data_IF_178204189923
#
_entry.id   IF_178204189923
#
_cell.length_a   1.000
_cell.length_b   1.000
_cell.length_c   1.000
_cell.angle_alpha   90.00
_cell.angle_beta   90.00
_cell.angle_gamma   90.00
#
_symmetry.space_group_name_H-M   'P 1'
#
loop_
_entity.id
_entity.type
_entity.pdbx_description
1 polymer ?
#
# COMPACT_ATOMS: atom_id res chain seq x y z
N UNK A 1 10.21 19.92 -5.59
CA UNK A 1 8.90 19.38 -6.70
C UNK A 1 8.74 17.87 -6.97
N UNK A 2 7.51 17.81 -7.01
CA UNK A 2 7.53 15.92 -6.79
C UNK A 2 7.65 15.36 -7.86
N UNK A 3 7.87 14.20 -8.47
CA UNK A 3 8.37 13.70 -9.63
C UNK A 3 6.77 13.25 -9.95
N UNK A 4 7.15 13.36 -11.37
CA UNK A 4 5.48 13.54 -12.28
C UNK A 4 5.84 12.10 -13.22
N UNK A 5 5.00 11.14 -13.46
CA UNK A 5 5.23 10.12 -14.56
C UNK A 5 4.27 10.30 -15.27
N UNK A 6 4.22 10.47 -16.47
CA UNK A 6 3.05 10.68 -17.65
C UNK A 6 3.30 9.32 -18.62
N UNK A 7 1.45 9.08 -17.93
CA UNK A 7 1.46 7.45 -18.57
C UNK A 7 0.38 7.81 -19.68
N UNK A 8 0.42 7.81 -20.68
CA UNK A 8 -0.39 7.97 -22.46
C UNK A 8 -1.64 9.36 -22.41
N UNK A 9 -0.32 10.80 -21.44
CA UNK A 9 -1.02 11.60 -20.99
C UNK A 9 -1.34 12.19 -20.23
N UNK A 10 -1.49 11.08 -19.12
CA UNK A 10 -2.16 11.15 -17.82
C UNK A 10 -0.50 11.78 -16.81
N UNK A 11 -1.00 12.62 -16.27
CA UNK A 11 0.41 13.25 -15.37
C UNK A 11 -0.30 12.41 -13.89
N UNK A 12 0.94 11.73 -13.42
CA UNK A 12 0.59 10.94 -11.85
C UNK A 12 1.76 11.66 -11.01
N UNK A 13 1.88 12.14 -10.00
CA UNK A 13 2.21 12.87 -8.91
C UNK A 13 2.85 11.54 -7.91
N UNK A 14 4.32 11.47 -8.13
CA UNK A 14 4.59 10.12 -7.42
C UNK A 14 5.55 11.31 -5.72
N UNK A 15 5.03 9.80 -4.47
CA UNK A 15 5.16 11.24 -3.48
C UNK A 15 5.58 10.07 -2.45
N UNK A 16 6.10 8.82 -2.79
CA UNK A 16 6.67 7.88 -1.91
C UNK A 16 8.25 8.39 -1.80
N UNK A 17 8.99 8.80 -0.92
CA UNK A 17 10.53 9.17 -0.71
C UNK A 17 11.15 8.02 -0.22
N UNK A 18 12.38 7.27 -0.71
CA UNK A 18 13.07 6.28 -0.43
C UNK A 18 13.06 5.81 1.18
N UNK A 19 13.24 5.20 1.86
CA UNK A 19 13.49 4.61 3.07
C UNK A 19 14.96 5.48 3.22
N UNK A 20 14.93 6.21 4.39
CA UNK A 20 16.30 6.28 5.29
C UNK A 20 16.62 5.54 6.60
N UNK A 21 17.73 5.29 6.10
CA UNK A 21 18.66 4.28 7.19
C UNK A 21 18.57 4.68 8.54
N UNK A 22 17.70 3.31 9.68
CA UNK A 22 17.11 4.22 10.95
C UNK A 22 15.93 4.68 10.84
N UNK A 23 15.19 4.80 10.28
CA UNK A 23 14.10 5.80 10.09
C UNK A 23 12.72 4.11 9.53
N UNK A 24 12.32 3.54 10.30
CA UNK A 24 11.35 2.25 10.54
C UNK A 24 11.65 1.29 10.97
N UNK A 25 13.23 0.66 11.66
CA UNK A 25 13.30 0.13 13.13
C UNK A 25 12.04 0.13 14.02
N UNK A 26 11.24 0.84 13.96
CA UNK A 26 9.66 0.67 14.51
C UNK A 26 8.59 -0.44 14.47
N UNK A 27 9.17 -1.35 13.39
CA UNK A 27 8.73 -2.31 13.39
C UNK A 27 9.32 -3.81 13.05
N UNK A 28 9.67 -5.15 13.53
CA UNK A 28 9.98 -6.20 13.27
C UNK A 28 9.91 -6.36 11.84
N UNK A 29 11.06 -7.27 11.61
CA UNK A 29 11.58 -7.77 9.99
C UNK A 29 10.06 -9.30 10.36
N UNK A 30 9.48 -9.19 9.28
CA UNK A 30 8.59 -10.42 9.29
C UNK A 30 8.95 -12.10 9.14
N UNK A 31 10.15 -11.87 8.79
CA UNK A 31 10.98 -13.47 8.99
C UNK A 31 11.14 -13.69 10.24
N UNK A 32 11.78 -12.78 11.35
CA UNK A 32 12.05 -13.21 12.95
C UNK A 32 10.60 -13.67 13.35
N UNK A 33 9.20 -13.53 13.06
CA UNK A 33 8.50 -14.19 13.36
C UNK A 33 7.80 -15.17 12.43
N UNK A 34 7.99 -15.58 11.31
CA UNK A 34 7.39 -16.18 10.04
C UNK A 34 8.26 -16.73 9.21
N UNK A 35 8.31 -17.88 9.29
CA UNK A 35 9.27 -18.88 8.43
C UNK A 35 8.66 -18.30 6.78
N UNK A 36 10.06 -17.71 6.13
CA UNK A 36 9.51 -17.61 4.72
C UNK A 36 8.89 -18.82 3.94
N UNK A 37 8.10 -18.77 3.30
CA UNK A 37 7.56 -19.93 2.33
C UNK A 37 8.69 -19.83 1.37
N UNK A 38 9.20 -21.01 0.55
CA UNK A 38 10.22 -20.90 -0.19
C UNK A 38 9.34 -20.88 -1.87
N UNK A 39 10.27 -20.29 -3.01
CA UNK A 39 9.61 -19.63 -3.86
C UNK A 39 9.20 -21.24 -4.82
N UNK A 40 9.66 -22.16 -4.97
CA UNK A 40 8.65 -23.53 -5.49
C UNK A 40 7.14 -23.78 -4.85
N UNK A 41 6.88 -23.45 -3.24
CA UNK A 41 5.75 -23.67 -2.91
C UNK A 41 4.81 -22.56 -3.04
N UNK A 42 5.40 -21.46 -3.74
CA UNK A 42 4.51 -20.37 -3.66
C UNK A 42 2.94 -20.48 -4.07
N UNK A 43 1.72 -20.13 -3.75
CA UNK A 43 0.20 -20.14 -4.44
C UNK A 43 0.28 -18.88 -5.00
N UNK A 44 -0.61 -19.09 -6.13
CA UNK A 44 -1.19 -17.47 -6.46
C UNK A 44 -2.75 -17.42 -6.07
N UNK A 45 -2.61 -16.46 -5.30
CA UNK A 45 -3.78 -15.67 -4.02
C UNK A 45 -3.99 -14.54 -4.57
N UNK A 46 -5.63 -14.29 -4.71
CA UNK A 46 -6.47 -13.09 -5.12
C UNK A 46 -7.07 -12.27 -3.74
N UNK A 47 -6.85 -11.20 -3.56
CA UNK A 47 -7.90 -10.35 -2.03
C UNK A 47 -8.16 -9.19 -3.08
N UNK A 48 -8.41 -9.00 -4.66
CA UNK A 48 -8.94 -7.70 -5.11
C UNK A 48 -10.35 -7.67 -5.05
N UNK A 49 -11.14 -8.86 -4.75
CA UNK A 49 -12.18 -8.63 -4.46
C UNK A 49 -12.89 -7.82 -2.47
N UNK A 50 -11.64 -7.87 -1.82
CA UNK A 50 -11.99 -7.38 -0.82
C UNK A 50 -11.49 -6.10 -0.42
N UNK A 51 -10.77 -5.16 -1.97
CA UNK A 51 -11.01 -3.97 -2.28
C UNK A 51 -12.01 -3.12 -2.61
N UNK A 52 -12.61 -2.12 -1.31
CA UNK A 52 -13.89 -1.50 -1.79
C UNK A 52 -13.96 -0.19 -3.03
N UNK A 53 -12.85 0.06 -3.31
CA UNK A 53 -13.35 0.88 -4.21
C UNK A 53 -11.40 1.48 -4.53
N UNK A 54 -11.42 1.65 -6.00
CA UNK A 54 -10.03 2.43 -6.03
C UNK A 54 -10.10 3.81 -5.99
N UNK A 55 -9.39 4.32 -5.15
CA UNK A 55 -9.02 5.76 -4.91
C UNK A 55 -8.25 6.84 -6.04
N UNK A 56 -8.30 8.14 -5.95
CA UNK A 56 -7.50 8.80 -6.65
C UNK A 56 -6.92 9.90 -5.97
N UNK A 57 -5.59 9.72 -6.02
CA UNK A 57 -4.56 10.55 -5.11
C UNK A 57 -4.81 11.90 -5.93
N UNK A 58 -5.10 12.11 -7.49
CA UNK A 58 -5.49 13.85 -8.18
C UNK A 58 -4.24 14.50 -7.88
N UNK A 59 -3.53 14.26 -8.08
CA UNK A 59 -2.71 15.47 -8.13
C UNK A 59 -1.88 15.70 -6.98
N UNK A 60 -1.52 15.17 -5.83
CA UNK A 60 -1.04 15.45 -4.97
C UNK A 60 -0.13 14.30 -4.57
N UNK A 61 0.80 14.14 -3.99
CA UNK A 61 2.22 13.31 -3.14
C UNK A 61 1.96 12.30 -2.28
N UNK A 62 0.36 11.97 -2.05
CA UNK A 62 -0.04 11.33 -0.95
C UNK A 62 0.02 10.18 -1.09
N UNK A 63 0.76 9.29 -2.31
CA UNK A 63 0.49 7.63 -2.42
C UNK A 63 0.87 6.51 -1.44
N UNK A 64 1.62 7.41 -0.40
CA UNK A 64 2.06 6.61 0.60
C UNK A 64 0.20 5.96 1.70
N UNK A 65 -0.49 7.37 1.91
CA UNK A 65 -1.34 7.59 2.66
C UNK A 65 -2.30 7.00 1.87
N UNK A 66 -2.49 7.10 0.70
CA UNK A 66 -3.20 6.42 -0.19
C UNK A 66 -3.51 4.76 -0.38
N UNK A 67 -1.99 4.44 -0.24
CA UNK A 67 -1.66 2.70 -0.43
C UNK A 67 -2.26 2.34 1.62
N UNK A 68 -1.73 3.07 2.45
CA UNK A 68 -1.93 2.94 3.52
C UNK A 68 -3.69 2.50 3.90
N UNK A 69 -4.22 3.62 3.61
CA UNK A 69 -5.82 3.77 3.48
C UNK A 69 -6.46 2.63 3.22
N UNK A 70 -6.13 2.40 1.71
CA UNK A 70 -6.77 1.18 0.97
C UNK A 70 -6.30 -0.12 1.87
N UNK A 71 -4.91 -0.24 2.28
CA UNK A 71 -4.47 -1.57 2.85
C UNK A 71 -5.62 -2.14 4.21
N UNK A 72 -5.33 -1.05 4.73
CA UNK A 72 -6.44 -0.98 5.94
C UNK A 72 -7.95 -1.11 5.83
N UNK A 73 -8.32 -0.54 5.02
CA UNK A 73 -9.70 -1.00 4.27
C UNK A 73 -10.02 -2.42 3.90
N UNK A 74 -9.09 -2.55 2.94
CA UNK A 74 -9.46 -4.38 2.64
C UNK A 74 -8.78 -5.27 3.80
N UNK A 75 -8.15 -4.91 5.03
CA UNK A 75 -8.06 -5.68 6.47
C UNK A 75 -8.95 -5.87 6.92
N UNK A 76 -9.67 -4.52 6.99
CA UNK A 76 -11.66 -4.36 7.85
C UNK A 76 -12.62 -5.66 6.75
N UNK A 77 -11.98 -5.05 5.71
CA UNK A 77 -13.22 -5.97 4.71
C UNK A 77 -12.49 -7.52 4.99
N UNK A 78 -11.80 -7.85 4.80
CA UNK A 78 -11.43 -9.37 5.04
C UNK A 78 -11.50 -9.99 6.57
N UNK A 79 -11.55 -8.82 7.08
CA UNK A 79 -11.95 -9.21 9.11
C UNK A 79 -13.70 -9.47 8.93
N UNK A 80 -14.30 -9.14 8.03
CA UNK A 80 -15.73 -9.09 8.18
C UNK A 80 -15.94 -8.15 8.50
N UNK A 81 -15.39 -6.58 8.93
CA UNK A 81 -15.70 -5.44 9.23
C UNK A 81 -16.56 -5.10 7.93
N UNK A 82 -17.72 -3.81 8.48
CA UNK A 82 -17.82 -2.91 7.28
C UNK A 82 -16.71 -2.05 7.13
N UNK A 83 -17.42 -1.70 5.34
CA UNK A 83 -16.03 -0.79 4.87
C UNK A 83 -16.37 0.76 5.44
N UNK A 84 -15.26 1.15 5.37
CA UNK A 84 -15.44 2.81 5.96
C UNK A 84 -14.32 3.42 5.03
N UNK A 85 -15.03 4.73 4.51
CA UNK A 85 -14.01 5.25 3.57
C UNK A 85 -13.08 6.23 4.31
N UNK A 86 -11.95 5.74 4.72
CA UNK A 86 -10.74 6.78 5.61
C UNK A 86 -10.41 7.40 3.98
N UNK A 87 -9.70 8.63 5.26
CA UNK A 87 -9.01 10.13 4.34
C UNK A 87 -8.07 10.09 4.23
N UNK A 88 -7.56 9.53 3.27
CA UNK A 88 -5.88 9.60 2.72
C UNK A 88 -5.42 11.20 3.19
N UNK A 89 -6.10 12.15 2.92
CA UNK A 89 -5.75 13.12 3.23
C UNK A 89 -5.86 14.02 4.97
N UNK A 90 -6.44 13.30 5.32
CA UNK A 90 -6.48 13.30 6.95
C UNK A 90 -4.92 12.91 7.25
N UNK A 91 -4.73 11.08 6.69
CA UNK A 91 -3.27 10.65 7.03
C UNK A 91 -2.33 10.94 6.28
N UNK A 92 -2.00 12.20 5.34
CA UNK A 92 -1.08 12.63 4.61
C UNK A 92 -0.71 13.73 5.31
N UNK A 93 -2.00 14.59 6.04
CA UNK A 93 -1.31 15.60 6.45
C UNK A 93 -0.96 16.01 8.00
N UNK A 94 -1.15 14.51 8.46
CA UNK A 94 0.23 13.86 9.26
C UNK A 94 1.39 13.99 9.05
N UNK A 95 2.14 13.36 8.04
CA UNK A 95 3.28 13.23 7.75
C UNK A 95 3.52 13.67 6.82
N UNK A 96 3.15 14.62 6.50
CA UNK A 96 3.81 15.70 4.97
C UNK A 96 4.87 16.51 5.39
N UNK A 97 4.36 17.11 6.92
CA UNK A 97 5.43 17.90 7.25
C UNK A 97 4.98 19.55 6.81
N UNK A 98 3.84 19.40 6.57
CA UNK A 98 2.69 20.70 6.36
C UNK A 98 2.97 21.54 4.40
N UNK A 99 3.57 20.28 3.90
CA UNK A 99 3.62 20.42 2.50
C UNK A 99 3.56 19.18 1.60
N UNK A 100 2.99 19.63 0.29
CA UNK A 100 3.16 18.93 0.07
C UNK A 100 4.42 18.28 -1.18
N UNK A 101 5.05 17.21 -0.36
CA UNK A 101 6.29 16.72 -0.51
C UNK A 101 7.10 15.60 -0.70
N UNK A 102 5.55 14.70 -0.67
CA UNK A 102 5.99 13.04 -0.60
C UNK A 102 6.32 12.91 0.84
N UNK A 103 6.23 11.68 1.32
CA UNK A 103 6.45 10.74 2.94
C UNK A 103 6.80 9.87 2.75
N UNK A 104 7.60 9.18 3.88
CA UNK A 104 8.41 8.15 4.37
C UNK A 104 7.07 6.81 4.05
N UNK A 105 6.87 5.59 3.66
CA UNK A 105 5.92 5.07 3.62
C UNK A 105 5.88 4.58 5.10
N UNK A 106 6.65 4.21 6.22
CA UNK A 106 7.16 3.70 7.10
C UNK A 106 6.15 4.39 8.47
N UNK A 107 6.28 6.35 7.50
CA UNK A 107 5.50 7.11 8.12
C UNK A 107 4.54 7.03 8.50
N UNK A 108 3.73 6.80 7.19
CA UNK A 108 2.11 6.17 7.22
C UNK A 108 1.86 5.57 8.33
N UNK A 109 2.10 4.36 8.04
CA UNK A 109 2.29 3.17 8.78
C UNK A 109 2.39 3.39 10.22
N UNK A 110 3.39 4.05 10.79
CA UNK A 110 3.61 4.47 12.09
C UNK A 110 1.76 5.41 12.34
N UNK A 111 1.66 6.45 11.82
CA UNK A 111 0.77 7.01 11.90
C UNK A 111 -0.51 6.65 11.84
N UNK A 112 -0.64 5.32 11.05
CA UNK A 112 -1.89 4.81 11.45
C UNK A 112 -1.78 4.11 12.41
N UNK A 113 -0.90 3.47 12.71
CA UNK A 113 -0.52 2.59 14.05
C UNK A 113 -1.36 3.40 15.56
N UNK A 114 -0.57 4.51 15.47
CA UNK A 114 -0.45 5.32 16.92
C UNK A 114 -1.87 6.44 16.35
N UNK A 115 -2.07 7.17 16.00
CA UNK A 115 -3.09 7.88 15.70
C UNK A 115 -4.84 7.27 14.71
N UNK A 116 -4.07 6.77 13.88
CA UNK A 116 -5.32 6.23 12.76
C UNK A 116 -5.66 7.60 11.70
N UNK A 117 -6.90 6.92 11.04
CA UNK A 117 -6.93 7.75 9.71
C UNK A 117 -8.88 7.92 9.90
N UNK A 118 -9.06 9.61 10.13
CA UNK A 118 -10.82 9.51 10.21
C UNK A 118 -11.27 9.00 8.95
N UNK A 119 -12.55 9.35 8.38
CA UNK A 119 -13.27 9.80 7.93
C UNK A 119 -13.54 10.39 6.42
N UNK A 120 -13.53 9.93 5.45
CA UNK A 120 -13.76 11.02 4.61
C UNK A 120 -15.17 12.29 4.57
N UNK A 121 -16.02 11.64 5.71
CA UNK A 121 -17.32 13.03 6.12
C UNK A 121 -16.60 14.19 6.70
N UNK A 122 -15.63 13.41 7.47
CA UNK A 122 -14.82 14.72 8.40
C UNK A 122 -13.95 15.49 7.99
N UNK A 123 -12.89 14.84 7.10
CA UNK A 123 -11.85 15.41 6.16
C UNK A 123 -11.68 14.74 4.62
N UNK A 124 -12.34 15.52 4.17
CA UNK A 124 -12.23 15.17 2.64
C UNK A 124 -10.57 15.17 1.84
N UNK A 125 -11.15 13.65 1.10
CA UNK A 125 -10.13 12.55 0.87
C UNK A 125 -8.65 13.33 0.11
N UNK A 126 -9.31 14.77 -0.39
CA UNK A 126 -7.81 15.09 -0.92
C UNK A 126 -6.76 16.86 -0.18
N UNK A 127 -8.11 16.69 1.12
CA UNK A 127 -7.58 17.64 1.93
C UNK A 127 -6.67 17.29 2.98
N UNK A 128 -5.47 17.73 2.95
CA UNK A 128 -4.16 17.57 3.61
C UNK A 128 -3.72 18.69 4.73
N UNK A 129 -4.49 19.92 4.32
CA UNK A 129 -4.32 20.93 5.43
C UNK A 129 -4.70 21.02 6.50
N UNK A 130 -4.17 20.56 7.98
CA UNK A 130 -4.07 20.77 9.06
C UNK A 130 -5.15 21.14 9.25
N UNK A 131 -5.04 22.88 9.12
CA UNK A 131 -5.65 24.05 9.62
C UNK A 131 -7.45 23.94 8.84
N UNK A 132 -7.83 23.19 8.37
CA UNK A 132 -9.31 23.02 7.48
C UNK A 132 -9.75 21.75 8.27
N UNK A 133 -9.22 21.27 9.28
CA UNK A 133 -9.97 20.20 9.86
C UNK A 133 -10.66 20.05 10.91
N UNK A 134 -11.62 19.44 10.95
CA UNK A 134 -12.38 19.97 12.68
C UNK A 134 -11.84 19.45 13.46
N UNK A 135 -12.34 20.40 14.78
CA UNK A 135 -11.56 19.94 16.19
C UNK A 135 -12.12 19.39 16.76
N UNK A 136 -11.28 17.92 17.48
CA UNK A 136 -11.36 16.72 18.15
C UNK A 136 -11.58 15.97 17.05
N UNK A 137 -10.89 15.88 15.70
CA UNK A 137 -10.85 15.06 14.79
C UNK A 137 -9.88 13.64 14.99
N UNK A 138 -9.26 13.98 16.00
CA UNK A 138 -8.56 12.30 16.74
C UNK A 138 -8.99 11.34 17.51
N UNK A 139 -10.37 11.83 17.85
CA UNK A 139 -10.79 10.63 18.70
C UNK A 139 -11.48 9.97 17.39
N UNK A 140 -12.51 10.49 16.08
CA UNK A 140 -12.68 9.89 14.96
C UNK A 140 -11.13 9.08 14.79
N UNK A 141 -10.02 9.35 14.03
CA UNK A 141 -9.27 8.58 13.95
C UNK A 141 -8.65 7.34 14.43
N UNK A 142 -8.84 7.56 16.16
CA UNK A 142 -8.59 6.57 16.83
C UNK A 142 -9.46 5.02 16.87
N UNK A 143 -10.19 5.47 15.92
CA UNK A 143 -11.20 4.13 15.85
C UNK A 143 -10.49 3.44 14.50
N UNK A 144 -10.01 4.14 13.29
CA UNK A 144 -9.57 3.34 12.93
C UNK A 144 -8.20 3.22 12.62
N UNK A 145 -7.36 2.43 13.13
CA UNK A 145 -5.74 2.10 13.19
C UNK A 145 -5.36 0.51 12.62
N UNK A 146 -4.08 0.88 12.42
CA UNK A 146 -3.84 -0.88 11.97
C UNK A 146 -3.37 -1.05 13.76
N UNK A 147 -3.19 -2.87 13.76
CA UNK A 147 -1.96 -2.87 15.18
C UNK A 147 -1.34 -3.96 14.59
N UNK A 148 -0.80 -4.55 13.61
CA UNK A 148 0.20 -5.17 12.88
C UNK A 148 0.66 -4.46 11.22
N UNK A 149 2.57 -4.37 11.88
CA UNK A 149 2.75 -4.44 10.83
C UNK A 149 4.17 -4.65 10.89
N UNK A 150 5.36 -5.40 9.68
CA UNK A 150 6.07 -5.92 9.79
C UNK A 150 6.57 -5.30 8.41
N UNK A 151 8.28 -5.03 8.67
CA UNK A 151 8.94 -5.15 7.31
C UNK A 151 9.22 -6.32 7.02
N UNK A 152 9.20 -5.93 5.09
CA UNK A 152 9.30 -6.73 4.25
C UNK A 152 10.23 -6.58 3.53
N UNK A 153 11.55 -6.61 3.52
CA UNK A 153 12.74 -6.32 2.91
C UNK A 153 12.78 -7.10 1.48
N UNK A 154 12.36 -7.42 1.01
CA UNK A 154 12.26 -8.58 -0.25
C UNK A 154 10.91 -8.93 -0.46
N UNK A 155 11.05 -9.36 -1.82
CA UNK A 155 9.76 -9.76 -2.22
C UNK A 155 9.02 -11.02 -1.92
N UNK A 156 9.71 -12.09 -1.57
CA UNK A 156 9.78 -12.93 -0.85
C UNK A 156 9.15 -13.43 0.85
N UNK A 157 9.32 -11.56 1.70
CA UNK A 157 8.67 -11.61 2.48
C UNK A 157 7.74 -10.84 1.89
N UNK A 158 7.26 -10.24 0.81
CA UNK A 158 5.63 -10.15 0.65
C UNK A 158 5.08 -10.68 0.58
N UNK A 159 5.35 -11.45 -0.88
CA UNK A 159 5.23 -13.12 -1.10
C UNK A 159 4.68 -13.69 -0.21
N UNK A 160 5.15 -14.50 0.95
CA UNK A 160 4.95 -15.03 2.06
C UNK A 160 3.87 -14.12 2.66
N UNK A 161 3.87 -12.94 3.14
CA UNK A 161 2.82 -11.92 4.09
C UNK A 161 1.84 -12.25 3.02
N UNK A 162 1.74 -11.89 1.84
CA UNK A 162 0.35 -12.26 1.01
C UNK A 162 0.12 -13.79 1.22
N UNK A 163 0.57 -14.75 1.08
CA UNK A 163 0.04 -16.29 1.55
C UNK A 163 -0.42 -16.35 2.52
N UNK A 164 0.48 -15.75 3.49
CA UNK A 164 -0.11 -15.62 5.29
C UNK A 164 -1.55 -14.90 5.41
N UNK A 165 -2.31 -14.46 4.65
CA UNK A 165 -3.73 -13.33 4.62
C UNK A 165 -2.81 -12.04 4.75
N UNK A 166 -2.16 -11.47 4.78
CA UNK A 166 -1.43 -10.04 4.98
C UNK A 166 -2.07 -9.38 3.47
N UNK A 167 -2.24 -8.33 3.99
CA UNK A 167 -2.29 -7.32 2.76
C UNK A 167 -1.09 -6.47 2.78
N UNK A 168 -0.04 -6.07 1.65
CA UNK A 168 1.10 -5.18 1.52
C UNK A 168 0.79 -4.28 1.12
N UNK A 169 1.65 -2.97 1.87
CA UNK A 169 1.74 -2.14 1.63
C UNK A 169 3.21 -1.95 1.07
N UNK A 170 3.35 -1.29 -0.03
CA UNK A 170 4.99 -1.20 -0.89
C UNK A 170 5.17 -0.31 -1.68
N UNK A 171 6.45 0.25 -1.65
CA UNK A 171 7.01 1.68 -2.51
C UNK A 171 8.05 0.53 -3.89
N UNK A 172 8.09 1.54 -5.03
CA UNK A 172 8.48 1.35 -6.33
C UNK A 172 9.24 2.44 -6.93
N UNK A 173 9.85 2.39 -7.33
CA UNK A 173 10.68 3.66 -8.40
C UNK A 173 9.72 2.82 -9.51
N UNK A 174 8.47 4.24 -10.03
CA UNK A 174 8.25 4.01 -11.65
C UNK A 174 8.59 4.83 -12.40
N UNK A 175 8.40 4.70 -13.50
CA UNK A 175 8.07 5.16 -14.73
C UNK A 175 7.40 5.92 -15.80
N UNK A 176 7.62 6.30 -16.99
CA UNK A 176 6.42 6.60 -17.94
C UNK A 176 5.59 5.26 -18.48
N UNK A 177 6.77 4.09 -18.41
CA UNK A 177 5.93 2.53 -18.87
C UNK A 177 5.11 1.98 -17.95
N UNK A 178 5.02 2.96 -16.83
CA UNK A 178 4.35 1.83 -15.86
C UNK A 178 3.01 2.07 -15.93
N UNK A 179 2.60 1.01 -17.23
CA UNK A 179 1.24 0.74 -17.35
C UNK A 179 0.81 -0.65 -17.40
N UNK A 180 0.01 -1.38 -17.89
CA UNK A 180 -0.58 -2.45 -17.83
C UNK A 180 -0.53 -3.01 -19.13
N UNK A 181 0.04 -4.52 -19.56
CA UNK A 181 -0.66 -5.24 -21.05
C UNK A 181 -2.14 -5.68 -20.27
N UNK A 182 -2.55 -6.16 -22.29
CA UNK A 182 -3.89 -6.91 -21.65
C UNK A 182 -4.59 -7.78 -20.65
N UNK A 183 -3.23 -8.54 -20.14
CA UNK A 183 -3.39 -9.49 -18.94
C UNK A 183 -3.37 -9.05 -17.79
N UNK A 184 -3.23 -7.46 -17.49
CA UNK A 184 -3.17 -6.26 -16.07
C UNK A 184 -1.53 -6.78 -15.72
N UNK A 185 -0.60 -7.36 -16.53
CA UNK A 185 0.52 -6.88 -16.26
C UNK A 185 1.48 -5.87 -16.88
N UNK A 186 2.61 -5.23 -15.53
CA UNK A 186 2.95 -3.66 -15.66
C UNK A 186 4.39 -4.03 -16.53
N UNK A 187 4.38 -3.04 -17.61
CA UNK A 187 5.90 -3.34 -18.10
C UNK A 187 6.85 -3.22 -16.91
N UNK A 188 8.09 -3.76 -17.79
CA UNK A 188 9.18 -3.49 -16.80
C UNK A 188 9.68 -2.71 -17.02
N UNK A 189 10.24 -1.45 -16.46
CA UNK A 189 11.23 -0.71 -16.99
C UNK A 189 11.54 0.26 -15.64
N UNK A 190 12.44 1.07 -15.68
CA UNK A 190 13.19 1.92 -14.81
C UNK A 190 12.77 3.43 -14.61
N UNK A 191 12.47 3.50 -13.20
CA UNK A 191 11.77 5.03 -13.23
C UNK A 191 12.59 5.71 -12.45
N UNK A 192 12.15 6.72 -11.83
CA UNK A 192 12.87 8.03 -10.86
C UNK A 192 12.11 8.34 -9.96
N UNK A 193 10.55 8.16 -10.33
CA UNK A 193 9.58 8.25 -8.78
C UNK A 193 8.90 7.68 -8.29
N UNK A 194 9.16 7.65 -6.92
CA UNK A 194 8.76 6.65 -5.83
C UNK A 194 7.29 6.81 -5.80
N UNK A 195 6.81 5.64 -5.66
CA UNK A 195 5.15 5.37 -5.44
C UNK A 195 4.78 4.13 -4.89
N UNK A 196 3.73 4.56 -4.00
CA UNK A 196 3.36 3.31 -3.09
C UNK A 196 2.07 3.24 -3.41
N UNK A 197 1.58 1.90 -3.29
CA UNK A 197 0.59 0.83 -3.67
C UNK A 197 0.02 -0.28 -2.44
N UNK A 198 -1.00 -0.45 -2.73
CA UNK A 198 -1.54 -1.92 -1.95
C UNK A 198 -1.40 -2.75 -2.62
N UNK A 199 -0.56 -4.16 -2.10
CA UNK A 199 -0.28 -5.46 -2.44
C UNK A 199 -2.00 -6.42 -2.15
N UNK A 200 -2.76 -7.10 -2.42
CA UNK A 200 -3.41 -7.24 -2.66
C UNK A 200 -3.56 -9.01 -3.13
N UNK A 201 -2.14 -9.38 -3.89
CA UNK A 201 -2.68 -11.37 -4.09
C UNK A 201 -1.18 -10.93 -4.58
N UNK A 202 -0.97 -12.76 -4.97
CA UNK A 202 0.21 -13.13 -5.59
C UNK A 202 -0.07 -13.64 -7.21
N UNK A 203 0.05 -13.38 -8.14
CA UNK A 203 0.04 -14.14 -9.17
C UNK A 203 0.91 -14.44 -10.08
N UNK A 204 1.07 -15.41 -11.36
CA UNK A 204 2.14 -15.53 -11.86
C UNK A 204 1.75 -15.80 -13.62
N UNK A 205 3.15 -15.80 -14.66
CA UNK A 205 2.90 -15.90 -15.75
C UNK A 205 3.84 -16.73 -16.08
N UNK A 206 3.88 -17.29 -17.50
CA UNK A 206 4.99 -17.99 -18.10
C UNK A 206 5.10 -16.77 -19.24
N UNK A 207 7.14 -16.27 -18.99
CA UNK A 207 6.69 -15.19 -19.87
C UNK A 207 8.61 -16.04 -20.46
N UNK A 208 8.80 -16.11 -21.46
CA UNK A 208 9.57 -16.31 -22.49
C UNK A 208 10.51 -18.11 -22.00
N UNK A 209 9.15 -18.82 -21.20
CA UNK A 209 10.01 -19.93 -20.83
C UNK A 209 10.02 -20.44 -19.72
N UNK A 210 9.93 -18.83 -18.81
CA UNK A 210 10.61 -18.87 -16.59
C UNK A 210 8.81 -18.79 -16.62
N UNK A 211 8.85 -19.09 -15.39
CA UNK A 211 7.61 -18.00 -14.54
C UNK A 211 8.01 -17.21 -13.87
N UNK A 212 6.99 -15.95 -13.96
CA UNK A 212 7.34 -14.79 -13.27
C UNK A 212 6.32 -14.67 -12.46
N UNK A 213 6.57 -14.28 -11.47
CA UNK A 213 5.47 -14.18 -10.03
C UNK A 213 5.65 -12.61 -10.09
N UNK A 214 4.56 -11.85 -9.58
CA UNK A 214 3.88 -10.56 -9.30
C UNK A 214 2.88 -10.11 -8.61
N UNK A 215 3.10 -9.25 -7.60
CA UNK A 215 2.10 -8.60 -6.82
C UNK A 215 0.40 -7.77 -7.80
N UNK A 216 -0.42 -8.61 -7.41
CA UNK A 216 -1.76 -8.13 -7.52
C UNK A 216 -2.35 -6.86 -6.71
N UNK A 217 -2.26 -5.40 -7.57
CA UNK A 217 -1.89 -4.27 -6.94
C UNK A 217 -3.07 -3.44 -6.97
N UNK A 218 -3.43 -3.03 -6.41
CA UNK A 218 -4.43 -2.05 -6.34
C UNK A 218 -4.34 -0.45 -5.93
N UNK A 219 -3.90 0.69 -6.81
CA UNK A 219 -3.13 1.81 -7.71
C UNK A 219 -4.38 2.77 -7.27
N UNK A 220 -3.58 4.05 -6.66
CA UNK A 220 -4.07 5.51 -6.32
C UNK A 220 -4.30 5.94 -7.29
N UNK A 221 -4.44 5.61 -8.82
CA UNK A 221 -4.18 6.89 -10.06
C UNK A 221 -5.75 6.21 -10.87
N UNK A 222 -6.86 6.05 -10.01
CA UNK A 222 -8.51 5.94 -10.41
C UNK A 222 -8.47 4.74 -11.06
N UNK A 223 -9.75 4.25 -11.80
CA UNK A 223 -10.18 3.28 -12.32
C UNK A 223 -9.68 3.15 -14.07
N UNK A 224 -8.85 4.39 -14.57
CA UNK A 224 -8.54 4.53 -15.84
C UNK A 224 -7.03 4.08 -15.72
N UNK A 225 -6.60 3.90 -15.24
CA UNK A 225 -5.00 2.77 -15.11
C UNK A 225 -5.42 1.61 -14.76
N UNK A 226 -4.42 0.88 -15.76
CA UNK A 226 -4.47 -0.51 -15.52
C UNK A 226 -5.94 -1.41 -15.84
N UNK A 227 -5.88 -2.25 -15.23
CA UNK A 227 -6.86 -3.02 -15.71
C UNK A 227 -8.19 -2.47 -14.37
N UNK A 228 -9.05 -1.62 -14.82
CA UNK A 228 -9.88 -0.50 -13.65
C UNK A 228 -8.90 -0.44 -12.47
N UNK A 229 -7.85 0.04 -12.39
CA UNK A 229 -6.95 0.45 -11.33
C UNK A 229 -6.37 -0.34 -10.62
N UNK A 230 -6.40 -1.60 -11.14
CA UNK A 230 -5.43 -2.93 -11.07
C UNK A 230 -4.95 -3.07 -11.64
N UNK A 231 -3.21 -3.65 -11.19
CA UNK A 231 -2.18 -3.81 -12.55
C UNK A 231 -1.57 -5.23 -11.57
N UNK A 232 -0.99 -6.51 -12.40
CA UNK A 232 0.41 -7.10 -11.51
C UNK A 232 1.90 -6.56 -11.72
N UNK A 233 2.14 -6.01 -10.62
CA UNK A 233 3.88 -5.81 -10.72
C UNK A 233 4.75 -6.56 -10.62
N UNK A 234 5.87 -6.90 -11.76
CA UNK A 234 6.42 -8.20 -11.82
C UNK A 234 7.40 -7.84 -10.54
N UNK A 235 7.88 -9.29 -9.93
CA UNK A 235 8.82 -9.41 -9.07
C UNK A 235 10.08 -8.64 -9.59
N UNK A 236 10.58 -8.60 -10.51
CA UNK A 236 11.53 -7.66 -11.06
C UNK A 236 11.34 -5.91 -10.59
N UNK A 237 10.57 -5.27 -10.31
CA UNK A 237 10.39 -4.42 -9.52
C UNK A 237 10.58 -4.33 -7.96
N UNK A 238 10.80 -5.57 -7.82
CA UNK A 238 11.38 -5.58 -6.19
C UNK A 238 12.39 -5.85 -6.04
N UNK A 239 13.38 -5.66 -6.80
CA UNK A 239 15.09 -6.58 -7.29
C UNK A 239 15.87 -4.95 -7.28
N UNK A 240 16.56 -4.57 -6.63
CA UNK A 240 17.38 -3.79 -6.48
C UNK A 240 17.08 -2.02 -5.91
N UNK A 241 17.48 -1.56 -6.41
CA UNK A 241 17.28 0.38 -6.55
C UNK A 241 15.80 0.43 -6.99
N UNK A 242 14.89 -0.41 -7.81
CA UNK A 242 13.59 0.28 -8.00
C UNK A 242 12.90 -0.06 -6.83
N UNK A 243 13.64 -1.21 -5.34
CA UNK A 243 12.31 -1.28 -4.51
C UNK A 243 12.78 -0.62 -3.68
N UNK A 244 11.97 0.31 -2.96
CA UNK A 244 12.34 1.64 -1.96
C UNK A 244 11.94 1.05 -0.87
N UNK A 245 10.61 0.40 -0.02
CA UNK A 245 9.99 -0.35 0.86
C UNK A 245 9.18 -1.18 0.90
N UNK A 246 9.00 -2.11 1.91
CA UNK A 246 7.56 -2.72 1.91
C UNK A 246 7.27 -3.34 3.01
N UNK A 247 6.00 -3.31 3.41
CA UNK A 247 5.34 -3.55 4.96
C UNK A 247 4.21 -4.74 4.69
N UNK A 248 4.24 -5.47 5.78
CA UNK A 248 3.28 -6.70 5.75
C UNK A 248 1.50 -5.52 6.80
N UNK A 249 0.57 -5.54 6.41
CA UNK A 249 -0.33 -5.00 7.29
C UNK A 249 -1.28 -6.13 7.78
N UNK A 250 -2.16 -6.00 8.92
CA UNK A 250 -3.32 -6.67 9.12
C UNK A 250 -3.46 -5.74 10.90
N UNK A 251 -5.03 -5.79 10.54
CA UNK A 251 -5.84 -5.80 11.60
C UNK A 251 -6.07 -6.27 12.61
N UNK A 252 -5.75 -6.21 13.96
CA UNK A 252 -6.29 -7.15 15.08
C UNK A 252 -7.88 -6.98 15.17
N UNK A 253 -9.10 -7.43 14.94
CA UNK A 253 -10.30 -7.16 15.90
C UNK A 253 -9.83 -6.89 17.27
N UNK A 254 -11.00 -6.55 17.43
CA UNK A 254 -11.22 -6.11 19.32
C UNK A 254 -10.35 -7.01 19.80
N UNK A 255 -9.26 -6.34 20.72
CA UNK A 255 -8.83 -7.49 21.97
C UNK A 255 -9.42 -8.43 22.24
N UNK A 256 -10.56 -8.20 22.66
CA UNK A 256 -11.99 -8.78 23.17
C UNK A 256 -12.67 -9.78 21.85
N UNK A 257 -12.11 -9.87 20.56
CA UNK A 257 -12.36 -11.24 20.14
C UNK A 257 -11.26 -12.12 19.67
N UNK A 258 -11.45 -12.84 20.48
CA UNK A 258 -10.18 -13.99 20.46
C UNK A 258 -10.55 -15.00 19.34
N UNK A 259 -11.33 -15.19 18.12
CA UNK A 259 -11.32 -15.55 16.62
C UNK A 259 -9.84 -15.64 15.84
N UNK A 260 -9.18 -14.82 16.19
CA UNK A 260 -7.98 -14.75 15.19
C UNK A 260 -6.95 -15.95 15.38
N UNK A 261 -6.87 -16.10 16.93
CA UNK A 261 -5.68 -16.96 17.69
C UNK A 261 -6.42 -18.30 17.30
N UNK A 262 -7.40 -18.67 17.18
CA UNK A 262 -7.63 -19.72 16.51
C UNK A 262 -7.62 -20.24 15.19
N UNK A 263 -7.18 -19.02 14.40
CA UNK A 263 -6.46 -19.76 12.83
C UNK A 263 -5.05 -19.27 12.12
N UNK A 264 -4.21 -19.18 13.08
CA UNK A 264 -2.73 -19.39 13.37
C UNK A 264 -2.08 -20.60 13.24
#
# INVERSE_FOLDING_TARGET
MLPIVDINGHKFFCGCLPRVAGVGDLFPVFDEKVELIPESDWQEVNWARYVPEIMSQNGIGACNSFAACTALRVCRVMAGLADVRLSPGHLYGQINGGRDAGSLLGDALTALKDVGACTTDEVPELEWKRRNWPAGIEEVARKYRITEAWDCPTFAHLATAIQRGFVVDYGIAVGSNFDTDANGWVAEGKGRGGHAMCGVGLAKRTKAGKTQWGIVTANSWGTNWGVNGFGIVPASYFANELFTDGWAVRVAIDPSDDQWRKTA
#
